data_IF_951318118682
#
_entry.id   IF_951318118682
#
_cell.length_a   1.000
_cell.length_b   1.000
_cell.length_c   1.000
_cell.angle_alpha   90.00
_cell.angle_beta   90.00
_cell.angle_gamma   90.00
#
_symmetry.space_group_name_H-M   'P 1'
#
loop_
_entity.id
_entity.type
_entity.pdbx_description
1 polymer ?
#
# COMPACT_ATOMS: atom_id res chain seq x y z
N UNK A 1 -12.56 -5.54 -9.23
CA UNK A 1 -10.78 -5.15 -8.87
C UNK A 1 -9.76 -5.01 -10.47
N UNK A 2 -9.43 -4.45 -10.56
CA UNK A 2 -7.75 -4.44 -11.29
C UNK A 2 -7.53 -5.66 -10.82
N UNK A 3 -6.91 -7.02 -11.87
CA UNK A 3 -6.35 -8.08 -11.87
C UNK A 3 -4.70 -7.59 -12.06
N UNK A 4 -3.95 -8.21 -11.19
CA UNK A 4 -2.21 -7.74 -11.25
C UNK A 4 -1.54 -8.28 -12.52
N UNK A 5 -2.14 -9.48 -13.35
CA UNK A 5 -1.88 -9.96 -14.32
C UNK A 5 -2.08 -8.64 -15.35
N UNK A 6 -3.51 -7.85 -15.57
CA UNK A 6 -3.76 -6.91 -16.62
C UNK A 6 -2.50 -5.69 -16.38
N UNK A 7 -2.11 -4.75 -14.59
CA UNK A 7 -1.13 -4.40 -14.64
C UNK A 7 0.29 -4.47 -15.33
N UNK A 8 0.84 -6.33 -15.13
CA UNK A 8 1.52 -6.64 -15.87
C UNK A 8 1.83 -6.36 -17.20
N UNK A 9 0.88 -7.02 -17.79
CA UNK A 9 0.73 -6.66 -19.07
C UNK A 9 1.09 -4.89 -20.03
N UNK A 10 0.26 -4.29 -18.91
CA UNK A 10 0.34 -2.99 -19.52
C UNK A 10 1.16 -2.40 -19.01
N UNK A 11 2.34 -2.82 -18.10
CA UNK A 11 3.83 -2.20 -18.17
C UNK A 11 4.72 -2.81 -19.12
N UNK A 12 4.52 -4.35 -19.16
CA UNK A 12 5.39 -5.08 -20.31
C UNK A 12 5.23 -4.25 -21.94
N UNK A 13 4.12 -3.74 -22.27
CA UNK A 13 3.23 -3.00 -23.60
C UNK A 13 4.09 -2.01 -23.51
N UNK A 14 4.34 -1.01 -22.29
CA UNK A 14 4.72 0.56 -22.25
C UNK A 14 6.38 0.40 -22.15
N UNK A 15 7.06 -0.98 -21.75
CA UNK A 15 8.80 -1.11 -22.42
C UNK A 15 8.83 -1.11 -23.30
N UNK A 16 8.34 -1.98 -24.56
CA UNK A 16 8.28 -1.80 -25.64
C UNK A 16 8.36 -1.07 -26.72
N UNK A 17 7.41 0.40 -26.17
CA UNK A 17 7.31 1.42 -27.03
C UNK A 17 8.38 2.38 -26.58
N UNK A 18 9.00 2.64 -27.90
CA UNK A 18 10.10 3.53 -28.41
C UNK A 18 10.01 5.20 -27.40
N UNK A 19 8.43 5.68 -27.55
CA UNK A 19 7.68 6.56 -26.94
C UNK A 19 6.75 6.11 -26.15
N UNK A 20 7.19 6.61 -24.91
CA UNK A 20 6.16 6.18 -23.82
C UNK A 20 4.79 7.14 -23.73
N UNK A 21 2.95 5.96 -24.04
CA UNK A 21 2.51 6.53 -23.90
C UNK A 21 1.64 6.11 -22.93
N UNK A 22 1.57 6.58 -21.62
CA UNK A 22 0.65 5.67 -20.63
C UNK A 22 -0.62 5.89 -20.48
N UNK A 23 -1.55 6.74 -21.41
CA UNK A 23 -2.78 7.35 -21.49
C UNK A 23 -3.81 6.26 -22.76
N UNK A 24 -2.99 5.81 -23.58
CA UNK A 24 -3.47 5.11 -24.48
C UNK A 24 -3.11 3.54 -23.87
N UNK A 25 -2.03 3.03 -23.66
CA UNK A 25 -2.16 1.33 -22.63
C UNK A 25 -2.92 1.55 -21.96
N UNK A 26 -3.46 2.68 -20.38
CA UNK A 26 -4.26 2.46 -19.29
C UNK A 26 -5.67 2.51 -20.04
N UNK A 27 -5.73 3.24 -21.44
CA UNK A 27 -7.22 3.14 -22.07
C UNK A 27 -7.41 1.67 -22.61
N UNK A 28 -6.22 0.97 -23.27
CA UNK A 28 -6.92 -0.46 -24.12
C UNK A 28 -6.62 -1.35 -22.64
N UNK A 29 -5.81 -1.42 -21.36
CA UNK A 29 -6.22 -2.57 -20.67
C UNK A 29 -7.24 -1.92 -19.83
N UNK A 30 -8.36 -1.06 -19.77
CA UNK A 30 -9.02 -0.30 -19.33
C UNK A 30 -8.67 -0.11 -17.30
N UNK A 31 -7.10 0.50 -16.96
CA UNK A 31 -6.72 0.22 -16.07
C UNK A 31 -6.77 1.94 -15.99
N UNK A 32 -6.89 2.41 -14.46
CA UNK A 32 -6.90 3.83 -14.15
C UNK A 32 -4.99 4.36 -14.74
N UNK A 33 -5.08 5.38 -15.22
CA UNK A 33 -4.07 5.70 -16.22
C UNK A 33 -3.11 6.55 -14.42
N UNK A 34 -3.68 6.76 -13.51
CA UNK A 34 -2.86 7.37 -12.26
C UNK A 34 -2.47 5.99 -12.10
N UNK A 35 -2.85 4.70 -11.79
CA UNK A 35 -2.72 3.46 -11.17
C UNK A 35 -1.23 2.97 -12.18
N UNK A 36 -1.46 3.02 -13.31
CA UNK A 36 -0.87 2.35 -14.30
C UNK A 36 0.78 3.37 -14.06
N UNK A 37 0.39 4.24 -13.99
CA UNK A 37 1.92 5.33 -13.89
C UNK A 37 2.52 5.61 -12.65
N UNK A 38 1.71 4.66 -11.46
CA UNK A 38 2.01 4.56 -10.26
C UNK A 38 2.75 3.61 -9.76
N UNK A 39 2.51 2.42 -10.72
CA UNK A 39 3.19 0.91 -11.22
C UNK A 39 4.20 0.78 -11.96
N UNK A 40 4.43 1.62 -13.14
CA UNK A 40 5.41 1.91 -13.59
C UNK A 40 6.73 2.73 -13.32
N UNK A 41 5.94 3.46 -12.30
CA UNK A 41 7.52 4.50 -11.30
C UNK A 41 7.94 3.41 -10.25
N UNK A 42 7.37 2.38 -10.32
CA UNK A 42 7.35 1.64 -8.93
C UNK A 42 7.23 2.37 -7.21
N UNK A 43 6.41 3.44 -6.91
CA UNK A 43 5.89 3.77 -5.86
C UNK A 43 5.25 3.07 -5.38
N UNK A 44 4.11 1.91 -5.92
CA UNK A 44 3.68 0.66 -5.53
C UNK A 44 3.71 -0.49 -6.10
N UNK A 45 4.40 -1.02 -4.94
CA UNK A 45 4.43 -2.66 -5.22
C UNK A 45 3.50 -3.52 -5.23
N UNK A 46 3.43 -4.38 -6.11
CA UNK A 46 2.04 -5.70 -5.75
C UNK A 46 2.07 -5.87 -4.34
N UNK A 47 0.53 -6.51 -4.20
CA UNK A 47 0.64 -7.41 -2.87
C UNK A 47 1.22 -8.37 -2.55
N UNK A 48 1.32 -9.17 -3.39
CA UNK A 48 2.72 -10.10 -3.28
C UNK A 48 3.96 -9.83 -2.88
N UNK A 49 4.62 -8.60 -3.05
CA UNK A 49 5.45 -8.07 -2.82
C UNK A 49 5.52 -7.50 -1.41
N UNK A 50 4.53 -6.63 -0.99
CA UNK A 50 4.13 -6.13 0.21
C UNK A 50 3.94 -7.49 1.21
N UNK A 51 3.35 -8.20 0.56
CA UNK A 51 3.17 -9.51 1.39
C UNK A 51 4.45 -10.64 1.91
N UNK A 52 5.50 -10.27 0.92
CA UNK A 52 6.74 -10.89 1.07
C UNK A 52 7.37 -11.19 1.96
N UNK A 53 7.33 -12.79 2.78
CA UNK A 53 7.71 -13.06 3.96
C UNK A 53 9.59 -12.44 3.85
N UNK A 54 10.03 -12.33 3.33
CA UNK A 54 11.46 -11.81 3.10
C UNK A 54 11.83 -10.96 3.07
N UNK A 55 10.81 -9.46 2.49
CA UNK A 55 11.14 -8.21 3.15
C UNK A 55 10.18 -7.83 4.20
N UNK A 56 9.81 -8.48 4.93
CA UNK A 56 9.08 -8.25 6.00
C UNK A 56 10.22 -9.08 7.10
N UNK A 57 10.97 -10.25 7.12
CA UNK A 57 12.03 -10.21 7.78
C UNK A 57 13.16 -9.68 8.02
N UNK A 58 13.88 -9.05 6.89
CA UNK A 58 14.78 -8.00 6.82
C UNK A 58 14.45 -6.87 7.46
N UNK A 59 13.32 -6.44 7.51
CA UNK A 59 12.45 -4.84 8.40
C UNK A 59 12.76 -5.48 9.78
N UNK A 60 12.21 -6.72 10.05
CA UNK A 60 12.12 -6.92 11.62
C UNK A 60 13.54 -7.36 11.53
N UNK A 61 14.36 -7.84 11.17
CA UNK A 61 15.77 -8.44 11.88
C UNK A 61 16.91 -6.58 11.93
N UNK A 62 16.78 -5.84 10.83
CA UNK A 62 17.26 -4.42 10.51
C UNK A 62 16.76 -3.55 12.34
N UNK A 63 15.26 -3.54 12.23
CA UNK A 63 15.14 -3.18 13.18
C UNK A 63 14.88 -3.70 14.38
N UNK A 64 15.63 -4.61 14.45
CA UNK A 64 15.20 -5.97 15.58
C UNK A 64 14.11 -5.97 16.64
N UNK A 65 12.84 -6.32 15.74
CA UNK A 65 11.90 -5.75 16.05
C UNK A 65 11.14 -7.24 16.36
N UNK A 66 11.13 -7.34 17.83
CA UNK A 66 10.36 -8.02 18.97
C UNK A 66 8.93 -8.33 18.92
N UNK A 67 8.47 -9.70 19.06
CA UNK A 67 7.23 -9.46 19.36
C UNK A 67 6.35 -8.69 20.08
N UNK A 68 7.38 -8.05 21.41
CA UNK A 68 7.07 -7.42 22.60
C UNK A 68 7.07 -5.52 21.86
N UNK A 69 7.51 -5.62 20.72
CA UNK A 69 8.19 -4.05 19.83
C UNK A 69 6.70 -3.59 19.20
N UNK A 70 5.37 -4.92 19.17
CA UNK A 70 4.44 -4.65 18.28
C UNK A 70 3.28 -4.19 19.20
N UNK A 71 3.57 -3.39 20.27
CA UNK A 71 3.34 -3.02 21.37
C UNK A 71 1.54 -1.95 21.03
N UNK A 72 1.12 -1.65 19.94
CA UNK A 72 0.40 -1.21 19.23
C UNK A 72 -0.88 -1.45 18.31
N UNK A 73 -0.65 -3.30 18.64
CA UNK A 73 -1.89 -3.70 18.15
C UNK A 73 -2.69 -4.82 18.92
N UNK A 74 -2.76 -4.28 20.15
CA UNK A 74 -3.06 -5.19 21.17
C UNK A 74 -4.18 -5.01 22.50
N UNK A 75 -4.79 -5.02 23.28
CA UNK A 75 -5.58 -4.57 24.33
C UNK A 75 -5.41 -3.22 24.33
N UNK A 76 -4.36 -2.54 24.94
CA UNK A 76 -3.73 -1.11 25.03
C UNK A 76 -3.76 -0.30 23.61
N UNK A 77 -3.40 -1.29 22.44
CA UNK A 77 -3.66 -0.06 21.27
C UNK A 77 -5.13 0.37 21.32
N UNK A 78 -5.96 -1.00 21.39
CA UNK A 78 -7.28 -1.00 21.27
C UNK A 78 -7.71 0.76 22.43
N UNK A 79 -7.23 0.18 23.91
CA UNK A 79 -7.82 1.03 24.59
C UNK A 79 -7.49 2.39 24.66
N UNK A 80 -6.15 3.01 24.02
CA UNK A 80 -6.23 3.52 23.79
C UNK A 80 -6.69 4.67 23.17
N UNK A 81 -7.12 3.61 21.60
CA UNK A 81 -8.11 4.24 20.44
C UNK A 81 -9.33 4.48 21.49
N UNK A 82 -9.99 3.86 22.31
CA UNK A 82 -10.87 3.85 22.89
C UNK A 82 -10.95 5.16 23.87
N UNK A 83 -9.41 6.05 24.59
CA UNK A 83 -9.43 6.57 25.03
C UNK A 83 -9.36 8.29 24.80
N UNK A 84 -8.82 8.41 23.28
CA UNK A 84 -8.69 9.36 22.72
C UNK A 84 -10.24 9.74 21.79
N UNK A 85 -11.17 8.60 21.53
CA UNK A 85 -12.24 8.35 21.64
C UNK A 85 -13.35 9.54 22.13
N UNK A 86 -12.88 9.08 23.44
CA UNK A 86 -13.72 9.53 24.96
C UNK A 86 -13.28 11.04 25.02
N UNK A 87 -12.10 11.35 24.92
CA UNK A 87 -11.65 12.08 25.36
C UNK A 87 -11.84 13.81 24.38
N UNK A 88 -12.66 13.02 23.24
CA UNK A 88 -13.07 14.02 22.20
C UNK A 88 -14.38 14.72 21.96
N UNK A 89 -15.35 14.17 23.30
CA UNK A 89 -16.63 14.72 23.65
C UNK A 89 -16.37 15.43 24.69
N UNK A 90 -16.21 16.91 24.24
CA UNK A 90 -16.25 18.09 24.65
C UNK A 90 -17.77 18.65 25.11
N UNK A 91 -17.84 18.52 26.68
CA UNK A 91 -19.81 18.78 27.59
C UNK A 91 -19.47 20.16 26.98
N UNK A 92 -20.08 20.67 26.50
CA UNK A 92 -20.79 21.99 26.20
C UNK A 92 -21.63 21.86 27.67
N UNK A 93 -21.17 22.88 28.63
CA UNK A 93 -21.62 22.99 29.64
C UNK A 93 -22.37 24.56 29.35
N UNK A 94 -24.05 24.22 29.40
CA UNK A 94 -24.73 25.42 29.25
C UNK A 94 -24.61 26.33 29.96
#
# INVERSE_FOLDING_TARGET
MVSEEAIAAAIADLELQDVLNISETARRFKINRVTLSRRYRGVIGSRAEATSIFYKREAIAKYNITPENIYNFDEKGFLIGLEHAVKRIIPIYL
#
